data_IF_317261812580
#
_entry.id   IF_317261812580
#
_cell.length_a   1.000
_cell.length_b   1.000
_cell.length_c   1.000
_cell.angle_alpha   90.00
_cell.angle_beta   90.00
_cell.angle_gamma   90.00
#
_symmetry.space_group_name_H-M   'P 1'
#
loop_
_entity.id
_entity.type
_entity.pdbx_description
1 polymer ?
#
# COMPACT_ATOMS: atom_id res chain seq x y z
N UNK A 1 -2.18 -16.60 3.63
CA UNK A 1 -3.00 -15.90 3.95
C UNK A 1 -2.87 -14.76 3.64
N UNK A 2 -4.11 -13.88 2.84
CA UNK A 2 -3.99 -12.77 2.52
C UNK A 2 -4.24 -11.37 3.95
N UNK A 3 -3.31 -10.71 4.08
CA UNK A 3 -3.52 -10.05 5.46
C UNK A 3 -4.04 -8.47 4.60
N UNK A 4 -4.17 -8.28 3.41
CA UNK A 4 -3.92 -6.83 3.03
C UNK A 4 -2.57 -6.58 2.98
N UNK A 5 -1.58 -7.10 2.54
CA UNK A 5 -0.32 -6.49 2.85
C UNK A 5 0.55 -6.25 1.86
N UNK A 6 1.36 -4.86 1.55
CA UNK A 6 2.26 -5.14 0.14
C UNK A 6 3.87 -5.13 0.90
N UNK A 7 4.43 -5.64 0.15
CA UNK A 7 5.89 -6.02 0.68
C UNK A 7 6.71 -5.50 -0.06
N UNK A 8 7.54 -4.33 0.40
CA UNK A 8 8.86 -3.64 -0.48
C UNK A 8 10.32 -4.67 -0.82
N UNK A 9 11.02 -5.28 -1.94
CA UNK A 9 11.54 -6.01 -2.12
C UNK A 9 12.73 -5.51 -1.39
N UNK A 10 14.00 -5.84 -0.46
CA UNK A 10 15.25 -5.39 0.04
C UNK A 10 15.04 -4.10 0.87
N UNK A 11 13.79 -3.85 1.20
CA UNK A 11 13.39 -2.99 2.26
C UNK A 11 14.60 -3.39 3.32
N UNK A 12 15.36 -1.87 4.07
CA UNK A 12 16.24 -1.94 4.91
C UNK A 12 17.13 -2.86 4.40
N UNK A 13 17.81 -3.34 3.49
CA UNK A 13 18.90 -4.31 3.34
C UNK A 13 19.97 -3.62 2.39
N UNK A 14 21.20 -3.52 2.38
CA UNK A 14 22.43 -3.14 1.79
C UNK A 14 22.25 -4.47 0.54
N UNK A 15 22.06 -3.51 -0.61
CA UNK A 15 22.37 -4.31 -1.92
C UNK A 15 23.62 -4.55 -2.06
N UNK A 16 23.82 -6.06 -2.42
CA UNK A 16 25.07 -6.89 -2.83
C UNK A 16 24.85 -7.11 -4.13
N UNK A 17 24.06 -6.96 -5.22
CA UNK A 17 23.77 -7.25 -6.25
C UNK A 17 22.94 -8.18 -6.42
N UNK A 18 22.11 -8.61 -5.71
CA UNK A 18 21.23 -9.32 -5.09
C UNK A 18 19.77 -9.27 -5.98
N UNK A 19 19.69 -7.81 -6.24
CA UNK A 19 18.63 -7.10 -7.20
C UNK A 19 19.01 -6.76 -8.64
N UNK A 20 20.09 -7.19 -9.03
CA UNK A 20 20.65 -6.70 -9.95
C UNK A 20 19.81 -7.33 -11.58
N UNK A 21 19.14 -8.32 -11.37
CA UNK A 21 17.90 -8.68 -11.95
C UNK A 21 17.00 -8.13 -12.43
N UNK A 22 16.49 -7.84 -13.72
CA UNK A 22 15.12 -7.26 -14.11
C UNK A 22 14.21 -9.10 -14.20
N UNK A 23 12.75 -8.45 -13.49
CA UNK A 23 11.83 -9.30 -13.12
C UNK A 23 10.64 -9.01 -13.15
N UNK A 24 9.45 -10.00 -12.97
CA UNK A 24 8.64 -9.26 -12.50
C UNK A 24 8.34 -9.90 -11.50
N UNK A 25 7.05 -8.39 -11.05
CA UNK A 25 6.57 -7.94 -9.37
C UNK A 25 5.39 -7.14 -9.48
N UNK A 26 4.61 -7.57 -8.22
CA UNK A 26 3.27 -8.04 -8.03
C UNK A 26 3.27 -6.22 -8.01
N UNK A 27 3.87 -5.01 -8.14
CA UNK A 27 4.21 -4.01 -8.01
C UNK A 27 5.26 -2.86 -7.09
N UNK A 28 5.20 -2.05 -8.02
CA UNK A 28 6.08 -1.00 -8.08
C UNK A 28 6.07 0.66 -7.32
N UNK A 29 7.03 1.21 -6.87
CA UNK A 29 6.99 2.14 -6.24
C UNK A 29 6.48 3.77 -6.92
N UNK A 30 5.15 4.50 -6.68
CA UNK A 30 5.44 5.56 -7.53
C UNK A 30 6.44 6.26 -7.74
N UNK A 31 7.39 6.40 -6.73
CA UNK A 31 8.77 7.43 -7.00
C UNK A 31 9.45 7.23 -8.60
N UNK A 32 9.80 5.63 -8.81
CA UNK A 32 10.14 5.70 -10.34
C UNK A 32 9.01 4.82 -11.09
N UNK A 33 7.97 5.29 -11.74
CA UNK A 33 7.06 4.41 -12.46
C UNK A 33 7.23 5.21 -13.83
N UNK A 34 7.60 4.11 -15.07
CA UNK A 34 7.14 4.23 -16.13
C UNK A 34 5.69 3.67 -16.87
N UNK A 35 5.47 4.18 -17.51
CA UNK A 35 3.47 3.24 -17.40
C UNK A 35 3.87 3.85 -19.50
N UNK A 36 3.11 3.08 -19.94
CA UNK A 36 2.85 2.85 -21.47
C UNK A 36 1.25 3.39 -21.35
N UNK A 37 1.36 4.59 -22.48
CA UNK A 37 0.03 5.49 -22.90
C UNK A 37 -0.84 4.64 -23.26
N UNK A 38 -0.73 3.45 -23.95
CA UNK A 38 -1.88 2.16 -24.06
C UNK A 38 -2.19 1.81 -23.01
N UNK A 39 -1.62 1.49 -21.55
CA UNK A 39 -2.36 0.68 -20.36
C UNK A 39 -3.29 1.80 -19.87
N UNK A 40 -2.53 3.36 -19.60
CA UNK A 40 -3.43 4.26 -19.36
C UNK A 40 -4.80 3.89 -19.80
N UNK A 41 -4.93 4.60 -21.06
CA UNK A 41 -6.29 4.29 -22.12
C UNK A 41 -7.00 3.17 -21.55
N UNK A 42 -6.12 1.66 -21.54
CA UNK A 42 -7.28 0.43 -21.19
C UNK A 42 -7.78 1.12 -19.75
N UNK A 43 -7.00 1.27 -18.82
CA UNK A 43 -7.48 0.48 -17.42
C UNK A 43 -7.79 1.78 -16.62
N UNK A 44 -7.90 3.03 -17.20
CA UNK A 44 -7.78 4.54 -16.60
C UNK A 44 -5.96 5.07 -15.78
N UNK A 45 -6.55 5.76 -15.26
CA UNK A 45 -5.29 6.89 -14.61
C UNK A 45 -5.43 6.07 -12.96
N UNK A 46 -4.46 6.21 -11.89
CA UNK A 46 -4.41 6.33 -10.35
C UNK A 46 -5.82 6.51 -9.87
N UNK A 47 -6.24 5.26 -8.98
CA UNK A 47 -7.41 5.69 -8.31
C UNK A 47 -7.43 7.31 -7.47
N UNK A 48 -8.33 8.46 -7.92
CA UNK A 48 -8.16 9.38 -6.92
C UNK A 48 -8.67 9.45 -5.55
N UNK A 49 -9.52 7.94 -5.45
CA UNK A 49 -10.00 7.65 -4.02
C UNK A 49 -8.85 7.28 -3.10
N UNK A 50 -7.88 6.93 -3.64
CA UNK A 50 -6.74 6.95 -2.53
C UNK A 50 -6.20 7.92 -1.79
N UNK A 51 -5.71 9.08 -2.84
CA UNK A 51 -4.99 9.99 -2.16
C UNK A 51 -3.61 10.32 -2.07
N UNK A 52 -3.17 9.32 -1.59
CA UNK A 52 -2.03 8.99 -0.53
C UNK A 52 -1.84 7.49 -0.26
N UNK A 53 -0.69 6.62 -0.76
CA UNK A 53 -0.46 5.29 -0.66
C UNK A 53 -1.66 4.53 -0.92
N UNK A 54 -1.21 3.27 -1.45
CA UNK A 54 -2.14 2.22 -2.46
C UNK A 54 -2.49 2.60 -3.67
N UNK A 55 -2.25 3.90 -4.14
CA UNK A 55 -3.15 3.99 -5.65
C UNK A 55 -2.04 3.23 -6.68
N UNK A 56 -0.31 3.44 -6.47
CA UNK A 56 0.24 2.57 -7.44
C UNK A 56 -0.06 1.02 -7.39
N UNK A 57 -0.43 0.62 -6.40
CA UNK A 57 -0.60 -0.90 -5.87
C UNK A 57 -1.72 -1.41 -6.40
N UNK A 58 -2.66 -0.36 -6.22
CA UNK A 58 -3.97 -0.50 -7.05
C UNK A 58 -4.20 -0.53 -8.78
N UNK A 59 -3.14 0.52 -9.34
CA UNK A 59 -2.99 0.38 -10.29
C UNK A 59 -2.13 -0.85 -11.34
N UNK A 60 -1.47 -1.68 -10.73
CA UNK A 60 -0.56 -2.47 -10.43
C UNK A 60 -1.22 -3.56 -10.29
N UNK A 61 -2.19 -3.51 -9.59
CA UNK A 61 -2.86 -4.60 -9.84
C UNK A 61 -4.30 -4.93 -10.94
N UNK A 62 -4.56 -3.64 -10.92
CA UNK A 62 -5.71 -3.85 -12.22
C UNK A 62 -4.97 -3.87 -13.57
N UNK A 63 -3.50 -3.09 -13.89
CA UNK A 63 -2.70 -3.63 -15.23
C UNK A 63 -2.63 -5.28 -15.28
N UNK A 64 -2.20 -5.76 -14.06
CA UNK A 64 -1.97 -7.55 -13.63
C UNK A 64 -3.08 -8.29 -14.13
N UNK A 65 -4.71 -7.47 -13.60
CA UNK A 65 -6.26 -7.97 -14.03
C UNK A 65 -6.39 -8.18 -15.51
N UNK A 66 -5.49 -7.19 -16.36
CA UNK A 66 -5.78 -7.34 -17.61
C UNK A 66 -4.54 -7.61 -18.52
N UNK A 67 -3.73 -8.39 -17.80
CA UNK A 67 -2.30 -9.36 -18.38
C UNK A 67 -1.38 -8.29 -18.59
N UNK A 68 -1.51 -7.46 -18.31
CA UNK A 68 0.31 -5.88 -18.44
C UNK A 68 0.99 -6.84 -17.27
N UNK A 69 2.12 -6.82 -17.71
CA UNK A 69 3.23 -7.61 -16.53
C UNK A 69 3.76 -6.41 -15.98
N UNK A 70 4.14 -6.13 -14.86
CA UNK A 70 4.56 -5.44 -13.76
C UNK A 70 6.07 -5.62 -13.76
N UNK A 71 6.75 -5.04 -14.07
CA UNK A 71 8.72 -5.27 -14.77
C UNK A 71 9.62 -4.66 -13.71
N UNK A 72 9.87 -4.62 -12.75
CA UNK A 72 11.28 -4.19 -11.84
C UNK A 72 12.62 -4.16 -12.91
N UNK A 73 13.27 -2.94 -13.32
CA UNK A 73 14.05 -2.67 -14.15
C UNK A 73 15.21 -2.10 -13.34
N UNK A 74 16.63 -3.10 -12.52
CA UNK A 74 17.54 -2.63 -11.69
C UNK A 74 18.26 -1.22 -12.25
N UNK A 75 18.45 -0.93 -13.57
CA UNK A 75 19.42 -0.51 -14.46
C UNK A 75 18.59 0.76 -14.64
N UNK A 76 17.61 1.19 -14.05
CA UNK A 76 16.76 2.64 -13.92
C UNK A 76 16.53 2.96 -12.73
N UNK A 77 17.41 3.47 -11.85
CA UNK A 77 17.70 3.78 -10.58
C UNK A 77 17.05 5.82 -9.93
N UNK A 78 16.84 5.58 -9.53
CA UNK A 78 17.20 7.05 -8.85
C UNK A 78 17.11 7.11 -7.36
N UNK A 79 17.30 8.59 -6.72
CA UNK A 79 17.69 8.51 -5.59
C UNK A 79 16.18 9.22 -4.32
N UNK A 80 15.10 8.62 -3.75
CA UNK A 80 14.07 9.25 -3.55
C UNK A 80 14.27 8.96 -1.95
N UNK A 81 13.87 10.70 -1.31
CA UNK A 81 13.98 10.48 0.03
C UNK A 81 12.38 9.91 0.69
N UNK A 82 13.07 9.18 1.01
CA UNK A 82 11.48 8.13 1.70
C UNK A 82 10.88 9.04 2.69
N UNK A 83 9.32 9.24 2.77
CA UNK A 83 8.72 9.97 3.42
C UNK A 83 9.09 11.29 3.71
N UNK A 84 9.75 12.14 2.78
CA UNK A 84 9.91 13.22 3.19
C UNK A 84 9.20 14.90 3.19
N UNK A 85 8.14 14.18 2.47
CA UNK A 85 6.70 15.34 2.32
C UNK A 85 5.58 14.50 3.11
N UNK A 86 5.60 13.21 3.51
CA UNK A 86 4.56 12.42 4.21
C UNK A 86 5.01 12.03 6.29
N UNK A 87 6.00 12.47 6.06
CA UNK A 87 6.65 12.20 7.30
C UNK A 87 6.50 11.03 8.05
N UNK A 88 6.49 9.98 7.44
CA UNK A 88 6.49 8.61 7.68
C UNK A 88 5.27 8.11 8.38
N UNK A 89 5.60 6.86 9.08
CA UNK A 89 4.62 6.04 9.57
C UNK A 89 3.70 6.60 10.92
N UNK A 90 4.41 7.03 11.58
CA UNK A 90 4.00 8.19 12.59
C UNK A 90 3.17 9.75 12.34
N UNK A 91 3.55 10.11 10.74
CA UNK A 91 2.55 11.16 10.64
C UNK A 91 0.96 10.99 10.65
N UNK A 92 0.39 11.61 11.32
CA UNK A 92 -1.35 11.42 11.21
C UNK A 92 -1.94 11.02 9.93
N UNK A 93 -1.40 11.96 8.76
CA UNK A 93 -1.70 12.11 7.30
C UNK A 93 -1.39 10.20 7.04
N UNK A 94 -0.39 10.00 6.97
CA UNK A 94 -0.07 8.78 6.65
C UNK A 94 -0.87 7.60 7.34
N UNK A 95 -0.74 7.56 8.71
CA UNK A 95 -1.82 6.70 9.46
C UNK A 95 -2.92 6.63 9.35
N UNK A 96 -3.80 7.84 9.09
CA UNK A 96 -4.97 7.46 8.22
C UNK A 96 -5.00 6.80 6.99
N UNK A 97 -4.05 7.65 6.06
CA UNK A 97 -4.07 6.68 4.98
C UNK A 97 -3.68 5.73 4.49
N UNK A 98 -2.58 5.02 4.75
CA UNK A 98 -1.87 3.50 4.67
C UNK A 98 -3.11 2.45 5.59
N UNK A 99 -3.76 2.85 6.55
CA UNK A 99 -4.92 1.85 7.25
C UNK A 99 -6.24 1.94 6.23
N UNK A 100 -6.60 3.54 6.07
CA UNK A 100 -8.48 3.34 5.40
C UNK A 100 -7.66 2.68 3.98
N UNK A 101 -6.73 2.91 2.72
CA UNK A 101 -6.50 2.39 1.60
C UNK A 101 -6.76 0.79 1.82
N UNK A 102 -5.93 0.21 2.57
CA UNK A 102 -6.09 -0.81 2.93
C UNK A 102 -7.67 -2.14 2.52
N UNK A 103 -8.17 -1.28 3.41
CA UNK A 103 -9.88 -1.56 3.03
C UNK A 103 -10.52 -1.40 1.91
N UNK A 104 -9.92 -0.28 1.38
CA UNK A 104 -10.43 -0.06 -0.35
C UNK A 104 -9.61 -1.22 -1.26
N UNK A 105 -8.49 -1.17 -1.13
CA UNK A 105 -7.86 -2.22 -2.00
C UNK A 105 -8.28 -3.63 -1.74
N UNK A 106 -8.50 -3.99 -0.79
CA UNK A 106 -9.36 -5.18 -0.16
C UNK A 106 -10.50 -5.52 -1.10
N UNK A 107 -11.57 -4.07 -0.69
CA UNK A 107 -12.96 -4.01 -1.44
C UNK A 107 -12.87 -4.13 -3.17
N UNK A 108 -11.48 -4.20 -3.81
CA UNK A 108 -11.38 -4.16 -4.67
C UNK A 108 -10.55 -5.32 -5.83
N UNK A 109 -9.80 -5.73 -5.06
CA UNK A 109 -9.23 -6.99 -5.39
C UNK A 109 -9.37 -8.00 -4.49
N UNK A 110 -9.92 -7.88 -3.22
CA UNK A 110 -10.00 -9.59 -2.36
C UNK A 110 -11.63 -10.27 -2.99
N UNK A 111 -11.54 -11.61 -2.31
CA UNK A 111 -12.39 -12.41 -3.01
C UNK A 111 -13.11 -12.35 -1.07
N UNK A 112 -14.15 -12.96 -0.72
CA UNK A 112 -14.79 -12.43 0.65
C UNK A 112 -14.25 -13.14 1.37
N UNK A 113 -13.76 -14.44 1.43
CA UNK A 113 -12.65 -15.31 2.09
C UNK A 113 -11.46 -14.27 2.85
N UNK A 114 -10.63 -13.84 1.26
CA UNK A 114 -9.65 -12.96 1.95
C UNK A 114 -9.83 -11.63 2.58
N UNK A 115 -10.68 -11.06 2.71
CA UNK A 115 -11.69 -9.73 3.41
C UNK A 115 -12.09 -10.38 4.70
N UNK A 116 -12.44 -11.80 5.24
CA UNK A 116 -12.71 -11.95 6.33
C UNK A 116 -11.63 -12.32 7.03
N UNK A 117 -10.43 -13.39 6.20
CA UNK A 117 -8.87 -12.91 6.45
C UNK A 117 -8.28 -12.15 7.15
N UNK A 118 -8.45 -10.73 6.27
CA UNK A 118 -7.73 -9.60 6.37
C UNK A 118 -8.53 -8.87 7.58
N UNK A 119 -9.94 -8.89 7.86
CA UNK A 119 -10.53 -8.34 9.00
C UNK A 119 -10.02 -9.56 10.86
N UNK A 120 -10.14 -10.67 10.34
CA UNK A 120 -9.24 -11.44 11.61
C UNK A 120 -7.98 -10.68 11.73
N UNK A 121 -7.22 -10.65 10.86
CA UNK A 121 -5.71 -10.35 11.43
C UNK A 121 -5.80 -9.16 11.59
N UNK A 122 -6.42 -8.19 11.25
CA UNK A 122 -6.33 -6.93 11.51
C UNK A 122 -6.81 -6.30 12.78
N UNK A 123 -7.67 -7.30 12.93
CA UNK A 123 -8.24 -6.57 14.48
C UNK A 123 -7.74 -7.29 15.97
N UNK A 124 -7.33 -8.78 15.41
CA UNK A 124 -6.74 -9.68 16.35
C UNK A 124 -5.58 -9.60 16.59
N UNK A 125 -4.77 -8.85 15.60
CA UNK A 125 -3.04 -8.66 15.37
C UNK A 125 -2.83 -7.39 15.64
N UNK A 126 -3.30 -7.07 14.33
CA UNK A 126 -2.45 -5.15 13.43
C UNK A 126 -2.97 -4.61 14.34
N UNK A 127 -4.29 -4.34 14.34
CA UNK A 127 -4.65 -3.47 15.62
C UNK A 127 -3.81 -2.94 16.84
N UNK A 128 -3.83 -3.97 17.65
CA UNK A 128 -2.81 -3.60 19.09
C UNK A 128 -1.46 -3.43 18.09
N UNK A 129 -0.55 -4.15 17.92
CA UNK A 129 0.82 -3.95 17.18
C UNK A 129 1.25 -2.61 17.01
N UNK A 130 -0.36 -1.56 16.41
CA UNK A 130 -0.10 -0.85 15.52
C UNK A 130 -0.58 0.97 16.53
N UNK A 131 -1.48 0.25 17.41
CA UNK A 131 -1.78 0.98 18.70
C UNK A 131 -0.21 1.04 19.29
N UNK A 132 0.33 0.06 20.07
CA UNK A 132 1.68 0.39 20.64
C UNK A 132 2.63 0.67 19.89
N UNK A 133 3.04 0.63 18.75
CA UNK A 133 4.24 1.22 17.74
C UNK A 133 3.67 2.68 18.11
N UNK A 134 2.26 3.32 17.54
CA UNK A 134 2.22 4.44 17.67
C UNK A 134 2.38 5.37 19.11
N UNK A 135 1.89 4.70 19.98
CA UNK A 135 1.46 5.26 21.41
C UNK A 135 2.85 5.08 22.14
N UNK A 136 3.53 3.98 22.21
CA UNK A 136 4.87 3.82 22.86
C UNK A 136 6.21 3.94 22.28
N UNK A 137 5.83 3.72 21.35
CA UNK A 137 7.76 4.04 20.41
C UNK A 137 7.37 5.27 19.84
N UNK A 138 6.50 5.75 19.18
CA UNK A 138 6.29 7.03 18.48
C UNK A 138 5.41 8.14 19.66
N UNK A 139 4.92 7.89 20.57
CA UNK A 139 4.20 8.55 21.44
C UNK A 139 3.53 9.75 21.01
N UNK A 140 3.08 9.44 19.99
CA UNK A 140 2.04 9.93 18.99
C UNK A 140 0.59 9.71 18.68
N UNK A 141 -0.23 10.16 19.29
CA UNK A 141 -1.24 10.34 20.06
C UNK A 141 -2.60 10.86 18.88
N UNK A 142 -2.27 11.51 18.41
CA UNK A 142 -2.81 11.92 16.70
C UNK A 142 -2.59 10.89 15.81
N UNK A 143 -1.34 9.96 15.80
CA UNK A 143 -1.48 9.29 14.62
C UNK A 143 -2.09 8.07 15.21
N UNK A 144 -2.64 7.80 16.43
CA UNK A 144 -3.94 6.83 16.79
C UNK A 144 -4.66 6.85 16.92
N UNK A 145 -5.47 8.50 16.85
CA UNK A 145 -6.59 9.31 16.36
C UNK A 145 -6.52 8.70 14.79
N UNK A 146 -5.60 9.27 13.95
CA UNK A 146 -5.87 8.89 12.78
C UNK A 146 -6.12 7.40 12.29
N UNK A 147 -5.40 6.51 12.82
CA UNK A 147 -5.26 5.09 12.30
C UNK A 147 -6.61 4.51 12.88
N UNK A 148 -7.34 4.90 14.16
CA UNK A 148 -8.55 4.11 14.65
C UNK A 148 -9.92 5.22 13.33
N UNK A 149 -9.71 6.09 13.00
CA UNK A 149 -10.10 7.06 12.12
C UNK A 149 -10.39 6.06 10.98
N UNK A 150 -8.87 5.85 10.26
CA UNK A 150 -8.67 5.21 9.09
C UNK A 150 -9.60 3.80 8.79
N UNK A 151 -9.48 3.07 9.98
CA UNK A 151 -9.99 2.01 10.66
C UNK A 151 -11.67 1.99 10.05
N UNK A 152 -11.97 3.11 11.21
CA UNK A 152 -13.21 3.43 10.85
C UNK A 152 -14.41 3.52 9.44
N UNK A 153 -13.73 4.29 8.88
CA UNK A 153 -13.79 4.91 7.15
C UNK A 153 -13.73 3.53 6.46
N UNK A 154 -12.66 2.80 6.23
CA UNK A 154 -12.05 1.31 5.93
C UNK A 154 -13.22 0.67 5.84
N UNK A 155 -13.81 0.86 7.05
CA UNK A 155 -15.13 -0.52 7.46
C UNK A 155 -15.97 0.07 6.68
N UNK A 156 -16.47 1.13 6.25
CA UNK A 156 -17.56 2.28 6.12
C UNK A 156 -17.39 1.83 4.33
N UNK A 157 -16.30 1.83 3.97
CA UNK A 157 -16.38 1.78 2.66
C UNK A 157 -16.49 -0.38 2.34
N UNK A 158 -16.07 -0.99 2.85
CA UNK A 158 -16.33 -2.07 2.59
C UNK A 158 -17.95 -2.91 2.47
N UNK A 159 -18.44 -1.97 3.50
CA UNK A 159 -19.64 -1.95 3.92
C UNK A 159 -21.29 -1.50 2.92
N UNK A 160 -20.57 -0.08 2.35
CA UNK A 160 -21.18 0.73 1.37
C UNK A 160 -21.28 -0.35 -0.17
N UNK A 161 -22.52 -1.10 -0.70
CA UNK A 161 -22.26 -1.64 -1.84
C UNK A 161 -21.80 -0.26 -3.09
#
# INVERSE_FOLDING_TARGET
MWKGQSCHIGYNKIDKGEYDRTREVDYLEGSCFLIKNKVVNHIGMLDVQYFLYWEETDFCARAHKVGYNIVYVPKAKIWHKIAAASGGTSNTLSAYYMTRNRFLFMKNHASLTQVITFLLYSILFQFWVTCIILGIYYKNIGAIRSFLKGNIEGLKILIKK
#
